data_IF_161169113355
#
_entry.id   IF_161169113355
#
_cell.length_a   1.000
_cell.length_b   1.000
_cell.length_c   1.000
_cell.angle_alpha   90.00
_cell.angle_beta   90.00
_cell.angle_gamma   90.00
#
_symmetry.space_group_name_H-M   'P 1'
#
loop_
_entity.id
_entity.type
_entity.pdbx_description
1 polymer ?
#
# COMPACT_ATOMS: atom_id res chain seq x y z
N UNK A 1 0.09 -33.92 3.53
CA UNK A 1 0.32 -32.99 4.30
C UNK A 1 1.23 -31.54 4.02
N UNK A 2 1.74 -32.15 3.00
CA UNK A 2 2.71 -31.04 2.17
C UNK A 2 2.48 -29.66 1.60
N UNK A 3 1.01 -29.66 1.30
CA UNK A 3 1.00 -28.73 0.74
C UNK A 3 0.63 -27.26 1.22
N UNK A 4 -0.06 -27.91 2.43
CA UNK A 4 0.02 -25.81 3.08
C UNK A 4 1.21 -25.40 3.38
N UNK A 5 2.27 -26.16 3.56
CA UNK A 5 3.66 -25.59 4.49
C UNK A 5 4.68 -25.09 3.05
N UNK A 6 3.98 -25.81 2.44
CA UNK A 6 5.14 -25.41 0.62
C UNK A 6 4.14 -23.61 0.30
N UNK A 7 3.34 -23.69 0.43
CA UNK A 7 2.60 -22.57 0.42
C UNK A 7 2.82 -21.26 1.08
N UNK A 8 2.27 -21.80 2.44
CA UNK A 8 2.66 -20.33 3.29
C UNK A 8 4.67 -20.51 3.92
N UNK A 9 4.91 -21.25 3.51
CA UNK A 9 6.03 -21.18 3.93
C UNK A 9 6.32 -21.85 5.49
N UNK A 10 6.83 -22.84 6.25
CA UNK A 10 6.94 -23.31 7.61
C UNK A 10 8.10 -22.26 8.69
N UNK A 11 8.92 -21.74 8.15
CA UNK A 11 9.76 -20.80 8.79
C UNK A 11 9.58 -19.13 8.87
N UNK A 12 9.28 -18.54 9.59
CA UNK A 12 8.91 -17.55 9.82
C UNK A 12 9.66 -16.26 8.93
N UNK A 13 11.11 -16.16 9.20
CA UNK A 13 11.93 -15.29 9.38
C UNK A 13 12.91 -16.45 8.57
N UNK A 14 13.23 -17.12 7.23
CA UNK A 14 14.63 -17.56 7.04
C UNK A 14 15.58 -16.81 7.02
N UNK A 15 16.70 -17.75 7.26
CA UNK A 15 17.94 -16.50 6.95
C UNK A 15 19.10 -17.17 6.90
N UNK A 16 20.11 -16.78 5.89
CA UNK A 16 21.36 -17.22 5.88
C UNK A 16 22.59 -16.27 6.35
N UNK A 17 23.03 -16.98 8.05
CA UNK A 17 23.90 -15.83 8.34
C UNK A 17 23.04 -14.97 8.99
N UNK A 18 23.35 -13.32 8.46
CA UNK A 18 22.50 -12.40 8.73
C UNK A 18 21.79 -11.69 7.87
N UNK A 19 21.67 -12.73 7.15
CA UNK A 19 20.69 -12.17 5.78
C UNK A 19 19.10 -12.76 6.13
N UNK A 20 18.39 -11.68 5.76
CA UNK A 20 16.31 -11.65 6.40
C UNK A 20 16.29 -12.09 4.88
N UNK A 21 15.93 -13.44 4.17
CA UNK A 21 15.51 -13.70 2.81
C UNK A 21 13.72 -12.85 2.66
N UNK A 22 13.35 -12.74 3.65
CA UNK A 22 12.02 -12.05 3.52
C UNK A 22 11.79 -10.72 3.54
N UNK A 23 12.72 -10.35 4.13
CA UNK A 23 13.05 -8.73 4.63
C UNK A 23 13.77 -8.28 3.26
N UNK A 24 14.22 -9.15 2.70
CA UNK A 24 14.93 -8.58 1.54
C UNK A 24 14.17 -9.22 0.31
N UNK A 25 13.57 -9.67 0.28
CA UNK A 25 12.50 -10.20 -1.05
C UNK A 25 11.39 -9.02 -1.10
N UNK A 26 10.84 -8.40 0.34
CA UNK A 26 9.85 -7.37 0.39
C UNK A 26 10.31 -6.35 -0.22
N UNK A 27 11.61 -6.24 -0.10
CA UNK A 27 11.60 -4.76 -0.36
C UNK A 27 12.54 -4.69 -1.49
N UNK A 28 13.45 -5.33 -1.85
CA UNK A 28 14.53 -5.33 -2.75
C UNK A 28 14.13 -5.64 -4.43
N UNK A 29 14.20 -6.78 -4.55
CA UNK A 29 14.54 -7.50 -5.71
C UNK A 29 13.15 -7.03 -7.11
N UNK A 30 12.05 -7.17 -5.76
CA UNK A 30 10.98 -6.75 -6.48
C UNK A 30 10.37 -5.20 -6.64
N UNK A 31 10.62 -4.23 -6.08
CA UNK A 31 10.27 -2.97 -5.79
C UNK A 31 10.97 -2.35 -7.21
N UNK A 32 12.63 -2.82 -7.02
CA UNK A 32 13.75 -1.95 -7.83
C UNK A 32 13.50 -2.36 -9.34
N UNK A 33 12.67 -3.95 -9.14
CA UNK A 33 12.97 -4.72 -10.79
C UNK A 33 11.68 -3.65 -11.62
N UNK A 34 10.55 -3.42 -10.13
CA UNK A 34 9.33 -2.28 -10.82
C UNK A 34 9.53 -1.28 -11.58
N UNK A 35 10.76 -0.66 -11.00
CA UNK A 35 10.98 0.43 -11.68
C UNK A 35 11.63 0.47 -12.34
N UNK A 36 12.36 -0.31 -12.53
CA UNK A 36 13.41 -0.51 -13.89
C UNK A 36 12.52 -1.24 -14.87
N UNK A 37 11.76 -2.21 -14.66
CA UNK A 37 10.49 -2.19 -15.78
C UNK A 37 9.86 -0.85 -16.66
N UNK A 38 9.29 -0.15 -15.76
CA UNK A 38 8.90 1.29 -16.00
C UNK A 38 9.97 2.09 -16.79
N UNK A 39 10.78 2.22 -16.25
CA UNK A 39 12.04 2.47 -17.41
C UNK A 39 12.50 2.19 -18.55
N UNK A 40 12.67 0.89 -18.61
CA UNK A 40 12.51 -0.52 -19.69
C UNK A 40 11.23 0.55 -20.76
N UNK A 41 10.09 0.16 -20.27
CA UNK A 41 8.76 1.11 -20.69
C UNK A 41 9.15 2.09 -21.34
N UNK A 42 9.22 2.98 -20.58
CA UNK A 42 9.88 4.51 -21.57
C UNK A 42 11.01 4.56 -22.34
N UNK A 43 12.20 3.84 -22.27
CA UNK A 43 13.01 3.96 -23.45
C UNK A 43 12.51 3.14 -24.94
N UNK A 44 11.44 2.60 -24.39
CA UNK A 44 10.65 1.82 -25.73
C UNK A 44 9.90 2.81 -26.53
N UNK A 45 9.36 3.27 -25.79
CA UNK A 45 8.31 4.70 -25.91
C UNK A 45 8.93 5.61 -26.87
N UNK A 46 9.87 5.70 -26.30
CA UNK A 46 10.89 6.56 -27.15
C UNK A 46 11.45 6.16 -28.51
N UNK A 47 11.87 4.84 -28.70
CA UNK A 47 12.78 4.34 -29.62
C UNK A 47 11.55 4.06 -30.47
N UNK A 48 10.24 3.85 -29.87
CA UNK A 48 9.59 3.84 -31.31
C UNK A 48 8.35 4.92 -31.91
N UNK A 49 8.32 5.69 -31.26
CA UNK A 49 7.32 7.04 -31.37
C UNK A 49 8.61 8.49 -31.35
N UNK A 50 9.53 8.08 -30.80
CA UNK A 50 9.89 9.41 -31.13
C UNK A 50 9.94 10.67 -29.92
N UNK A 51 9.15 10.02 -29.09
CA UNK A 51 8.51 10.65 -28.19
C UNK A 51 8.53 9.80 -26.69
N UNK A 52 8.18 10.46 -25.38
CA UNK A 52 7.59 10.19 -24.30
C UNK A 52 6.57 10.69 -24.13
N UNK A 53 5.44 10.00 -23.73
CA UNK A 53 3.69 11.22 -23.25
C UNK A 53 3.57 11.62 -21.98
N UNK A 54 3.26 12.24 -21.72
CA UNK A 54 3.14 12.87 -20.14
C UNK A 54 2.33 11.86 -19.23
N UNK A 55 1.67 11.11 -19.61
CA UNK A 55 0.83 10.13 -19.05
C UNK A 55 2.37 9.31 -18.45
N UNK A 56 3.22 8.51 -19.58
CA UNK A 56 4.11 7.86 -19.09
C UNK A 56 4.93 8.44 -18.16
N UNK A 57 5.27 9.43 -18.26
CA UNK A 57 6.02 10.52 -17.25
C UNK A 57 5.46 10.50 -16.18
N UNK A 58 4.43 10.58 -15.88
CA UNK A 58 3.70 10.93 -14.67
C UNK A 58 3.40 9.18 -14.22
N UNK A 59 3.67 8.45 -14.73
CA UNK A 59 3.47 6.83 -14.26
C UNK A 59 4.70 6.48 -13.89
N UNK A 60 5.80 6.82 -14.55
CA UNK A 60 6.96 6.36 -13.74
C UNK A 60 7.22 7.35 -12.31
N UNK A 61 7.15 8.39 -12.60
CA UNK A 61 7.51 9.41 -11.17
C UNK A 61 6.31 9.02 -10.14
N UNK A 62 5.38 8.57 -10.38
CA UNK A 62 4.40 7.93 -8.66
C UNK A 62 5.29 6.58 -8.55
N UNK A 63 5.27 5.67 -9.50
CA UNK A 63 5.68 4.33 -9.19
C UNK A 63 7.11 4.59 -8.79
N UNK A 64 8.24 5.63 -9.42
CA UNK A 64 9.24 5.80 -8.55
C UNK A 64 9.34 6.16 -7.37
N UNK A 65 8.56 7.19 -7.08
CA UNK A 65 8.66 7.95 -5.70
C UNK A 65 8.05 6.65 -4.22
N UNK A 66 6.97 6.01 -5.37
CA UNK A 66 6.65 5.27 -4.47
C UNK A 66 7.39 4.11 -3.63
N UNK A 67 8.22 3.86 -4.77
CA UNK A 67 9.48 2.76 -4.16
C UNK A 67 10.71 3.14 -2.91
N UNK A 68 10.69 4.21 -3.85
CA UNK A 68 11.83 5.41 -3.05
C UNK A 68 11.74 5.94 -1.48
N UNK A 69 10.04 6.08 -1.66
CA UNK A 69 9.67 6.37 -0.44
C UNK A 69 9.07 5.37 0.45
N UNK A 70 9.32 3.94 -0.37
CA UNK A 70 9.32 3.29 0.71
C UNK A 70 10.63 2.55 1.16
N UNK A 71 11.70 2.57 0.52
CA UNK A 71 13.25 2.19 0.93
C UNK A 71 13.77 3.14 1.63
N UNK A 72 13.22 4.47 1.62
CA UNK A 72 13.54 5.57 2.76
C UNK A 72 13.08 5.25 4.18
N UNK A 73 11.60 4.45 4.08
CA UNK A 73 11.04 4.20 5.23
C UNK A 73 11.24 2.36 5.60
N UNK A 74 12.13 1.88 5.18
CA UNK A 74 12.52 0.83 5.68
C UNK A 74 12.19 0.04 7.02
N UNK A 75 12.01 0.80 7.96
CA UNK A 75 12.12 0.32 9.22
C UNK A 75 10.60 -0.43 9.34
N UNK A 76 9.87 0.66 8.51
CA UNK A 76 8.17 0.05 8.63
C UNK A 76 7.52 -1.21 8.06
N UNK A 77 8.32 -1.58 7.51
CA UNK A 77 8.39 -3.00 7.21
C UNK A 77 8.15 -3.88 8.24
N UNK A 78 9.09 -4.05 9.45
CA UNK A 78 9.05 -4.94 10.77
C UNK A 78 7.70 -4.81 11.05
N UNK A 79 6.74 -3.97 11.12
CA UNK A 79 6.00 -4.09 11.81
C UNK A 79 4.42 -4.67 11.06
N UNK A 80 5.07 -4.94 9.21
CA UNK A 80 3.76 -5.74 8.94
C UNK A 80 3.58 -6.81 9.30
N UNK A 81 2.22 -7.63 8.61
CA UNK A 81 1.99 -8.87 8.80
C UNK A 81 2.65 -10.13 8.27
N UNK A 82 2.70 -9.36 6.78
CA UNK A 82 3.98 -9.93 6.14
C UNK A 82 5.08 -10.66 6.75
N UNK A 83 6.21 -9.92 7.19
CA UNK A 83 7.20 -10.25 8.14
C UNK A 83 6.84 -10.64 9.50
N UNK A 84 5.85 -10.61 10.13
CA UNK A 84 5.65 -10.74 11.85
C UNK A 84 4.56 -11.57 11.85
N UNK A 85 4.11 -11.68 10.88
CA UNK A 85 3.11 -13.25 11.24
C UNK A 85 3.18 -14.27 9.92
N UNK A 86 3.05 -13.92 8.55
CA UNK A 86 3.08 -14.82 7.63
C UNK A 86 4.53 -15.92 7.26
N UNK A 87 4.75 -16.75 7.41
CA UNK A 87 5.79 -18.00 6.83
C UNK A 87 6.40 -16.71 5.63
N UNK A 88 7.55 -17.69 5.28
CA UNK A 88 8.16 -17.18 4.45
C UNK A 88 8.17 -18.68 2.76
N UNK A 89 7.01 -18.89 2.22
CA UNK A 89 6.46 -19.63 1.32
C UNK A 89 6.39 -19.15 0.26
N UNK A 90 6.00 -20.21 -0.85
CA UNK A 90 5.43 -20.16 -2.66
C UNK A 90 4.92 -18.49 -2.76
N UNK A 91 3.88 -18.32 -1.52
CA UNK A 91 2.98 -17.27 -1.83
C UNK A 91 3.34 -16.13 -2.14
N UNK A 92 4.37 -15.47 -0.64
CA UNK A 92 4.97 -14.58 -0.61
C UNK A 92 6.34 -14.36 -1.75
N UNK A 93 7.35 -15.05 -1.81
CA UNK A 93 8.40 -15.30 -2.91
C UNK A 93 8.20 -15.08 -4.01
N UNK A 94 6.36 -15.42 -4.58
CA UNK A 94 5.86 -15.26 -6.02
C UNK A 94 4.99 -13.70 -5.99
N UNK A 95 4.56 -13.60 -4.86
CA UNK A 95 4.01 -11.97 -4.58
C UNK A 95 5.38 -11.28 -4.56
N UNK A 96 6.52 -11.46 -3.88
CA UNK A 96 7.44 -9.95 -4.48
C UNK A 96 7.62 -10.00 -5.76
N UNK A 97 8.61 -11.27 -6.07
CA UNK A 97 9.66 -11.52 -7.18
C UNK A 97 8.31 -11.47 -8.41
N UNK A 98 7.54 -11.84 -8.69
CA UNK A 98 6.97 -11.93 -9.42
C UNK A 98 6.06 -11.27 -9.41
N UNK A 99 4.36 -11.18 -8.91
CA UNK A 99 3.29 -10.59 -8.96
C UNK A 99 3.47 -9.17 -9.04
N UNK A 100 4.46 -8.49 -7.92
CA UNK A 100 4.33 -6.83 -7.72
C UNK A 100 5.20 -6.67 -8.98
N UNK A 101 6.54 -6.62 -9.54
CA UNK A 101 7.08 -5.73 -10.95
C UNK A 101 6.16 -5.98 -12.29
N UNK A 102 5.72 -7.44 -11.96
CA UNK A 102 5.22 -8.03 -13.15
C UNK A 102 3.25 -7.59 -12.95
N UNK A 103 2.91 -7.59 -11.98
CA UNK A 103 1.72 -6.66 -12.82
C UNK A 103 1.62 -5.06 -11.82
N UNK A 104 2.47 -4.33 -11.20
CA UNK A 104 2.21 -3.48 -10.62
C UNK A 104 2.61 -2.42 -12.04
N UNK A 105 3.55 -3.02 -13.42
CA UNK A 105 4.29 -2.32 -14.14
C UNK A 105 2.86 -2.20 -15.31
N UNK A 106 1.68 -2.71 -14.77
CA UNK A 106 0.88 -2.78 -16.18
C UNK A 106 1.04 -1.61 -16.91
N UNK A 107 0.49 -0.38 -16.18
CA UNK A 107 0.21 1.13 -16.65
C UNK A 107 1.21 1.14 -17.32
N UNK A 108 2.93 1.36 -16.89
CA UNK A 108 4.30 1.52 -18.19
C UNK A 108 4.16 0.82 -19.29
N UNK A 109 3.43 -0.60 -19.08
CA UNK A 109 3.75 -1.78 -20.06
C UNK A 109 2.33 -1.25 -21.04
N UNK A 110 0.86 -0.89 -20.78
CA UNK A 110 -0.24 -0.34 -21.64
C UNK A 110 0.58 1.08 -22.60
N UNK A 111 0.79 2.11 -21.54
CA UNK A 111 1.37 3.14 -22.12
C UNK A 111 2.82 2.99 -23.16
N UNK A 112 3.52 2.02 -23.10
CA UNK A 112 4.51 1.98 -23.92
C UNK A 112 3.78 2.18 -25.27
N UNK A 113 2.80 0.98 -25.48
CA UNK A 113 2.20 0.83 -27.12
C UNK A 113 1.33 1.75 -27.17
N UNK A 114 0.95 2.22 -26.44
CA UNK A 114 -0.69 3.41 -26.29
C UNK A 114 -0.30 4.75 -25.77
N UNK A 115 0.51 5.19 -26.10
CA UNK A 115 0.92 6.76 -26.03
C UNK A 115 -0.27 7.41 -25.48
N UNK A 116 -0.85 7.97 -24.25
CA UNK A 116 -2.22 9.00 -24.03
C UNK A 116 -1.59 10.24 -23.74
N UNK A 117 -1.94 11.25 -24.08
CA UNK A 117 -1.42 12.48 -23.71
C UNK A 117 -3.06 13.54 -22.86
N UNK A 118 -2.73 13.41 -21.83
CA UNK A 118 -3.27 13.86 -20.71
C UNK A 118 -4.13 15.57 -20.80
N UNK A 119 -3.09 16.37 -21.41
CA UNK A 119 -2.64 17.84 -21.00
C UNK A 119 -2.72 18.29 -19.73
N UNK A 120 -3.09 19.85 -19.51
CA UNK A 120 -2.27 20.55 -18.55
C UNK A 120 -3.59 19.92 -17.51
N UNK A 121 -4.67 19.91 -18.06
CA UNK A 121 -5.94 19.64 -17.00
C UNK A 121 -6.18 18.08 -16.60
N UNK A 122 -5.61 17.53 -17.54
CA UNK A 122 -5.78 16.09 -17.06
C UNK A 122 -4.46 15.50 -16.12
N UNK A 123 -3.02 16.26 -16.54
CA UNK A 123 -2.28 15.87 -15.33
C UNK A 123 -2.65 16.81 -14.01
N UNK A 124 -2.95 17.64 -13.71
CA UNK A 124 -3.23 18.93 -12.65
C UNK A 124 -4.84 18.20 -11.71
N UNK A 125 -5.50 17.30 -12.86
CA UNK A 125 -6.48 16.51 -11.79
C UNK A 125 -5.94 15.26 -11.68
N UNK A 126 -5.13 14.40 -12.04
CA UNK A 126 -4.17 13.51 -11.32
C UNK A 126 -3.27 13.70 -10.49
N UNK A 127 -2.67 14.70 -10.65
CA UNK A 127 -1.64 15.24 -9.49
C UNK A 127 -2.97 15.24 -8.85
N UNK A 128 -3.33 15.99 -8.16
CA UNK A 128 -4.36 16.35 -7.01
C UNK A 128 -4.80 14.70 -6.85
N UNK A 129 -5.57 14.00 -7.20
CA UNK A 129 -5.97 12.84 -7.00
C UNK A 129 -4.23 12.19 -6.08
N UNK A 130 -3.18 11.87 -6.53
CA UNK A 130 -2.04 11.35 -6.10
C UNK A 130 -1.57 12.56 -5.23
N UNK A 131 -1.60 13.40 -4.93
CA UNK A 131 -1.23 14.32 -3.63
C UNK A 131 -2.10 14.13 -2.55
N UNK A 132 -4.12 13.75 -2.51
CA UNK A 132 -4.37 13.57 -1.49
C UNK A 132 -4.38 12.38 -1.18
N UNK A 133 -4.25 11.36 -2.30
CA UNK A 133 -3.90 10.17 -1.37
C UNK A 133 -2.54 9.82 -0.75
N UNK A 134 -1.56 10.51 -1.30
CA UNK A 134 -0.17 10.72 -0.72
C UNK A 134 -0.09 11.10 1.07
N UNK A 135 -0.79 12.28 0.91
CA UNK A 135 -1.13 13.15 1.88
C UNK A 135 -1.75 12.48 3.26
N UNK A 136 -2.83 11.46 2.60
CA UNK A 136 -3.38 10.70 3.77
C UNK A 136 -2.51 9.71 4.18
N UNK A 137 -1.94 8.74 3.29
CA UNK A 137 -1.17 7.58 3.37
C UNK A 137 0.01 7.98 3.86
N UNK A 138 0.98 9.04 4.16
CA UNK A 138 1.93 9.39 4.66
C UNK A 138 1.59 10.18 5.60
N UNK A 139 0.74 10.95 6.01
CA UNK A 139 0.32 11.32 7.55
C UNK A 139 -0.57 10.62 9.17
N UNK A 140 -0.82 9.43 8.01
CA UNK A 140 -1.70 8.63 9.17
C UNK A 140 -0.39 7.19 9.43
N UNK A 141 0.66 7.05 8.68
CA UNK A 141 1.92 6.17 8.81
C UNK A 141 3.03 6.83 9.30
N UNK A 142 2.99 8.67 9.87
CA UNK A 142 3.78 9.03 10.69
C UNK A 142 3.15 9.56 12.01
N UNK A 143 1.56 9.45 11.66
CA UNK A 143 1.18 9.59 13.01
C UNK A 143 1.27 7.78 13.96
N UNK A 144 1.30 7.05 13.40
CA UNK A 144 1.28 5.97 13.93
C UNK A 144 2.90 5.51 14.34
N UNK A 145 4.05 5.85 13.31
CA UNK A 145 5.18 5.47 13.59
C UNK A 145 5.83 6.42 15.24
N UNK A 146 5.45 7.63 15.22
CA UNK A 146 5.48 8.69 15.93
C UNK A 146 5.36 7.93 17.38
N UNK A 147 3.84 7.51 17.24
CA UNK A 147 3.65 7.08 18.47
C UNK A 147 3.83 5.37 19.14
N UNK A 148 4.43 4.81 17.76
CA UNK A 148 4.99 3.41 18.60
C UNK A 148 6.35 3.57 18.55
N UNK A 149 7.02 4.99 18.45
CA UNK A 149 8.68 5.48 18.89
C UNK A 149 8.19 5.77 20.29
N UNK A 150 7.10 6.65 20.85
CA UNK A 150 6.85 7.10 22.27
C UNK A 150 6.65 8.45 22.08
N UNK A 151 6.70 8.93 20.82
CA UNK A 151 6.67 10.32 20.65
C UNK A 151 5.21 10.62 20.45
N UNK A 152 4.80 11.48 20.49
CA UNK A 152 3.15 12.15 20.86
C UNK A 152 3.10 13.60 19.99
N UNK A 153 3.63 14.26 19.12
CA UNK A 153 3.68 15.93 18.64
C UNK A 153 2.38 15.96 18.00
N UNK A 154 1.09 15.32 17.77
CA UNK A 154 0.16 15.95 17.58
C UNK A 154 -0.83 15.80 18.54
N UNK A 155 -0.29 15.22 20.26
CA UNK A 155 -1.04 15.29 21.17
C UNK A 155 -2.75 14.31 20.99
N UNK A 156 -2.30 13.33 20.04
CA UNK A 156 -2.92 12.52 19.42
C UNK A 156 -3.93 11.45 20.75
N UNK A 157 -5.08 11.61 21.47
CA UNK A 157 -5.40 10.71 22.38
C UNK A 157 -5.28 8.93 22.15
N UNK A 158 -5.08 8.34 23.10
CA UNK A 158 -5.11 6.86 22.57
C UNK A 158 -6.10 6.32 23.78
N UNK A 159 -6.29 5.02 23.93
CA UNK A 159 -6.93 3.94 25.02
C UNK A 159 -5.45 2.74 25.19
N UNK A 160 -5.23 2.65 26.39
CA UNK A 160 -4.51 1.26 26.73
C UNK A 160 -5.39 0.17 27.01
N UNK A 161 -4.89 -0.40 26.42
CA UNK A 161 -5.59 -1.99 26.08
C UNK A 161 -4.91 -2.63 27.81
N UNK A 162 -5.56 -3.72 27.76
CA UNK A 162 -4.95 -4.87 29.18
C UNK A 162 -4.41 -5.06 28.54
N UNK A 163 -3.57 -5.25 27.71
CA UNK A 163 -2.12 -5.74 27.16
C UNK A 163 -1.09 -4.96 27.72
N UNK A 164 -1.55 -3.74 27.62
CA UNK A 164 0.02 -2.54 27.87
C UNK A 164 -0.16 -1.87 26.34
N UNK A 165 -0.68 -2.45 25.90
CA UNK A 165 -0.14 -1.53 24.57
C UNK A 165 -1.52 -0.50 24.05
N UNK A 166 -1.07 0.50 23.44
CA UNK A 166 -1.71 1.62 22.97
C UNK A 166 -2.00 2.18 22.08
N UNK A 167 -3.14 2.13 21.83
CA UNK A 167 -4.00 2.11 20.33
C UNK A 167 -4.90 3.53 20.29
N UNK A 168 -4.33 4.70 19.24
CA UNK A 168 -4.43 5.78 18.51
C UNK A 168 -6.23 5.90 18.74
N UNK A 169 -6.54 6.59 19.39
CA UNK A 169 -7.77 7.03 18.96
C UNK A 169 -8.30 8.08 18.14
N UNK A 170 -7.82 9.22 18.47
CA UNK A 170 -7.82 10.05 17.61
C UNK A 170 -7.16 10.45 16.15
N UNK A 171 -7.06 11.81 15.53
CA UNK A 171 -6.22 11.75 14.09
C UNK A 171 -6.63 11.02 13.15
N UNK A 172 -6.12 10.61 12.40
CA UNK A 172 -6.81 9.96 10.75
C UNK A 172 -7.27 8.44 11.82
N UNK A 173 -6.32 7.95 12.90
CA UNK A 173 -6.87 6.75 13.44
C UNK A 173 -8.10 6.42 14.08
N UNK A 174 -8.41 7.39 14.23
CA UNK A 174 -9.56 8.35 15.13
C UNK A 174 -10.83 8.34 14.24
N UNK A 175 -10.85 8.48 12.95
CA UNK A 175 -11.74 8.43 11.74
C UNK A 175 -11.06 7.25 11.12
N UNK A 176 -10.60 6.23 11.01
CA UNK A 176 -10.72 4.99 9.71
C UNK A 176 -9.92 4.60 10.51
N UNK A 177 -9.98 2.77 10.59
CA UNK A 177 -9.16 2.03 11.42
C UNK A 177 -7.99 1.94 10.58
N UNK A 178 -7.72 1.98 9.01
CA UNK A 178 -6.51 1.74 7.84
C UNK A 178 -7.07 3.45 7.20
N UNK A 179 -6.55 4.49 7.62
CA UNK A 179 -6.84 5.50 6.79
C UNK A 179 -5.49 5.21 5.88
N UNK A 180 -4.39 5.16 6.40
CA UNK A 180 -3.27 4.53 5.38
C UNK A 180 -3.87 3.20 4.25
N UNK A 181 -4.57 2.44 4.23
CA UNK A 181 -5.07 1.90 3.19
C UNK A 181 -6.00 2.39 2.12
N UNK A 182 -6.90 3.51 2.69
CA UNK A 182 -7.40 4.56 2.10
C UNK A 182 -6.69 5.38 1.01
N UNK A 183 -5.84 5.87 1.58
CA UNK A 183 -4.21 6.67 0.60
C UNK A 183 -3.78 6.06 -0.09
N UNK A 184 -3.68 5.11 0.26
CA UNK A 184 -2.70 4.05 -0.65
C UNK A 184 -3.86 3.59 -1.74
N UNK A 185 -5.11 3.37 -2.19
CA UNK A 185 -5.83 2.77 -2.79
C UNK A 185 -6.50 3.92 -3.62
N UNK A 186 -6.57 5.45 -3.17
CA UNK A 186 -6.35 6.94 -3.89
C UNK A 186 -5.14 7.24 -4.87
N UNK A 187 -4.13 6.50 -4.09
CA UNK A 187 -2.87 6.63 -5.18
C UNK A 187 -3.00 5.43 -6.37
N UNK A 188 -3.42 4.25 -6.32
CA UNK A 188 -3.34 3.50 -7.05
C UNK A 188 -4.87 3.79 -7.98
N UNK A 189 -5.77 4.39 -7.68
CA UNK A 189 -6.27 5.37 -8.85
C UNK A 189 -5.55 6.61 -9.36
N UNK A 190 -4.64 6.79 -8.78
CA UNK A 190 -4.09 7.91 -10.00
C UNK A 190 -3.05 7.41 -10.37
N UNK A 191 -2.89 6.51 -10.49
CA UNK A 191 -1.47 6.07 -11.77
C UNK A 191 -2.45 5.17 -12.44
N UNK A 192 -3.55 4.55 -12.81
CA UNK A 192 -4.59 4.09 -13.75
C UNK A 192 -5.39 5.23 -14.36
N UNK A 193 -5.71 6.58 -13.58
CA UNK A 193 -6.04 7.09 -14.51
C UNK A 193 -5.42 8.05 -15.51
N UNK A 194 -4.02 8.09 -15.38
CA UNK A 194 -3.26 8.33 -16.41
C UNK A 194 -3.13 7.13 -17.60
N UNK A 195 -3.63 6.39 -17.64
CA UNK A 195 -3.99 5.08 -18.75
C UNK A 195 -5.14 5.42 -20.15
N UNK A 196 -5.81 6.72 -19.73
CA UNK A 196 -7.08 6.64 -20.10
C UNK A 196 -8.09 5.71 -19.64
N UNK A 197 -9.40 5.59 -20.71
CA UNK A 197 -10.34 4.60 -20.20
C UNK A 197 -10.65 3.67 -21.53
N UNK A 198 -9.92 3.20 -22.61
CA UNK A 198 -9.81 2.81 -23.81
C UNK A 198 -9.77 0.98 -23.23
N UNK A 199 -8.85 1.02 -22.28
CA UNK A 199 -8.77 -0.74 -21.85
C UNK A 199 -9.16 -0.52 -20.49
N UNK A 200 -9.69 -1.76 -19.66
CA UNK A 200 -10.07 -2.15 -18.51
C UNK A 200 -8.92 -2.63 -17.87
N UNK A 201 -7.99 -2.82 -18.70
CA UNK A 201 -6.14 -3.66 -18.39
C UNK A 201 -5.44 -3.14 -17.04
N UNK A 202 -5.18 -1.92 -17.40
CA UNK A 202 -4.73 -0.61 -16.53
C UNK A 202 -5.42 -0.55 -14.95
N UNK A 203 -6.75 -0.47 -15.25
CA UNK A 203 -7.83 -0.93 -14.18
C UNK A 203 -7.67 -2.03 -13.05
N UNK A 204 -7.37 -2.83 -13.49
CA UNK A 204 -7.12 -4.42 -12.56
C UNK A 204 -6.40 -4.09 -11.49
N UNK A 205 -5.09 -3.60 -11.85
CA UNK A 205 -4.71 -2.66 -10.11
C UNK A 205 -5.49 -1.80 -9.23
N UNK A 206 -6.11 -1.60 -9.49
CA UNK A 206 -7.35 -0.83 -8.21
C UNK A 206 -7.31 -2.15 -7.93
N UNK A 207 -8.74 -2.78 -8.69
CA UNK A 207 -9.60 -4.00 -7.98
C UNK A 207 -8.98 -4.73 -7.55
N UNK A 208 -7.75 -5.27 -7.80
CA UNK A 208 -6.78 -6.43 -7.21
C UNK A 208 -6.40 -5.76 -5.93
N UNK A 209 -5.66 -4.61 -5.83
CA UNK A 209 -5.72 -4.02 -4.66
C UNK A 209 -6.79 -3.40 -3.80
N UNK A 210 -7.53 -3.34 -3.97
CA UNK A 210 -9.04 -2.81 -3.44
C UNK A 210 -9.21 -4.41 -2.64
N UNK A 211 -8.98 -5.42 -3.42
CA UNK A 211 -9.15 -6.88 -2.52
C UNK A 211 -8.57 -7.19 -1.79
N UNK A 212 -7.28 -6.69 -1.96
CA UNK A 212 -6.01 -7.07 -1.02
C UNK A 212 -5.94 -6.52 0.13
N UNK A 213 -6.09 -5.31 -0.31
CA UNK A 213 -6.08 -4.11 1.16
C UNK A 213 -7.80 -4.61 2.04
N UNK A 214 -8.85 -4.76 1.70
CA UNK A 214 -9.76 -5.35 2.28
C UNK A 214 -9.69 -6.25 2.83
N UNK A 215 -8.49 -7.72 2.66
CA UNK A 215 -8.79 -9.07 2.75
C UNK A 215 -7.52 -8.53 3.81
N UNK A 216 -6.36 -7.78 3.54
CA UNK A 216 -5.48 -7.69 4.79
C UNK A 216 -6.35 -6.30 6.13
N UNK A 217 -7.23 -5.88 5.96
CA UNK A 217 -7.94 -5.08 6.93
C UNK A 217 -8.67 -6.41 8.02
N UNK A 218 -9.47 -7.53 7.21
CA UNK A 218 -10.41 -8.19 7.51
C UNK A 218 -9.18 -9.34 8.68
N UNK A 219 -8.17 -9.93 8.24
CA UNK A 219 -7.35 -10.69 9.03
C UNK A 219 -6.71 -9.63 10.36
N UNK A 220 -6.25 -8.07 10.03
CA UNK A 220 -5.57 -7.32 11.01
C UNK A 220 -6.83 -7.06 12.07
N UNK A 221 -8.01 -6.95 11.49
CA UNK A 221 -9.68 -7.56 13.00
C UNK A 221 -9.48 -8.25 13.62
N UNK A 222 -9.33 -9.53 13.11
CA UNK A 222 -9.15 -10.87 13.04
C UNK A 222 -7.99 -11.10 14.48
N UNK A 223 -6.80 -10.63 14.26
CA UNK A 223 -5.78 -10.21 15.06
C UNK A 223 -6.01 -9.38 16.24
N UNK A 224 -6.43 -8.79 15.81
CA UNK A 224 -6.78 -7.44 16.94
C UNK A 224 -7.57 -8.03 17.55
N UNK A 225 -8.93 -8.62 17.41
CA UNK A 225 -10.19 -9.29 17.99
C UNK A 225 -9.60 -9.92 18.98
N UNK A 226 -8.21 -11.41 18.64
CA UNK A 226 -8.21 -12.27 19.27
C UNK A 226 -6.84 -11.35 20.24
N UNK A 227 -6.36 -10.19 20.36
CA UNK A 227 -5.33 -9.76 20.76
C UNK A 227 -5.87 -9.03 22.03
N UNK A 228 -6.87 -7.98 21.49
CA UNK A 228 -7.37 -6.90 22.65
C UNK A 228 -8.73 -6.99 23.05
N UNK A 229 -9.45 -8.13 22.45
CA UNK A 229 -10.64 -8.64 23.35
C UNK A 229 -11.77 -7.19 23.08
N UNK A 230 -12.50 -7.36 24.27
CA UNK A 230 -13.72 -6.52 24.06
C UNK A 230 -12.73 -4.19 24.43
N UNK A 231 -12.09 -4.45 24.15
CA UNK A 231 -11.42 -3.23 24.43
C UNK A 231 -11.01 -2.75 22.36
N UNK A 232 -11.17 -4.04 21.38
CA UNK A 232 -11.05 -3.42 20.24
C UNK A 232 -12.57 -3.27 19.53
N UNK A 233 -13.34 -4.01 20.32
CA UNK A 233 -14.80 -3.92 19.91
C UNK A 233 -15.33 -2.64 20.68
N UNK A 234 -15.25 -2.41 21.98
CA UNK A 234 -15.24 -0.61 21.97
C UNK A 234 -15.00 -0.14 21.33
N UNK A 235 -13.56 0.16 20.68
CA UNK A 235 -12.85 1.05 19.79
C UNK A 235 -13.72 0.98 18.02
N UNK A 236 -14.38 -0.39 17.81
CA UNK A 236 -15.02 -0.53 16.94
C UNK A 236 -16.24 0.30 16.78
N UNK A 237 -17.16 0.05 17.47
CA UNK A 237 -18.17 0.58 18.21
C UNK A 237 -18.33 1.98 18.52
N UNK A 238 -17.17 2.85 19.15
CA UNK A 238 -16.81 4.26 19.20
C UNK A 238 -16.35 4.77 17.59
N UNK A 239 -15.72 4.31 16.24
CA UNK A 239 -15.69 4.35 15.29
C UNK A 239 -16.96 3.91 14.30
N UNK A 240 -17.34 3.22 14.35
CA UNK A 240 -18.76 2.95 13.39
C UNK A 240 -19.88 3.65 14.48
N UNK A 241 -19.88 4.52 15.76
CA UNK A 241 -20.98 5.19 15.95
C UNK A 241 -20.89 7.02 15.27
N UNK A 242 -21.79 7.76 14.62
CA UNK A 242 -21.43 8.41 13.96
C UNK A 242 -21.43 9.83 15.64
N UNK A 243 -20.87 10.67 15.16
CA UNK A 243 -20.91 12.04 15.96
C UNK A 243 -22.60 11.96 16.30
N UNK A 244 -22.79 13.08 17.54
CA UNK A 244 -24.18 12.52 18.06
C UNK A 244 -24.52 14.17 16.95
N UNK A 245 -25.33 14.05 16.11
CA UNK A 245 -25.98 14.95 15.20
C UNK A 245 -25.65 14.77 14.01
N UNK A 246 -24.68 13.69 13.24
CA UNK A 246 -24.87 12.93 11.75
C UNK A 246 -24.98 12.08 11.46
N UNK A 247 -26.04 11.83 10.57
CA UNK A 247 -26.58 10.46 10.26
C UNK A 247 -25.74 9.18 9.61
N UNK A 248 -26.33 7.86 9.87
CA UNK A 248 -25.10 6.79 9.75
C UNK A 248 -25.03 7.03 8.02
N UNK A 249 -23.69 7.76 7.53
CA UNK A 249 -23.17 7.61 6.23
C UNK A 249 -21.84 7.38 6.39
N UNK A 250 -20.76 6.72 6.86
CA UNK A 250 -19.78 6.70 6.94
C UNK A 250 -18.72 5.29 6.14
N UNK A 251 -18.26 5.22 4.79
CA UNK A 251 -17.56 4.40 3.92
C UNK A 251 -16.99 2.90 5.33
N UNK A 252 -17.33 2.04 4.57
CA UNK A 252 -16.52 0.83 5.25
C UNK A 252 -14.92 1.14 4.26
#
# INVERSE_FOLDING_TARGET
MWRPTWFIGRELNPRIGSFDIKTFNELRPGLILWVILNMSCVCWQYTNFGYVSDSMWLVLLFHLWYVVDSLLHEETIFSQMDITTDGFGFMLSVGDLAWVPFTYSLQARYLAFHPVHLGALGILAILAVQFVGFYIFRTANVEKNDFRQGRNPKNLQFMTTSTGRKLITSGWWGRSRHPNYLGDWIMAWAWCLTCGFESPIPYFYVVYFATLLVHRQLRDDDACKKKYGKEYVSLLNELTTPPPGVTAGRFM
#
